data_IF_460839388155
#
_entry.id   IF_460839388155
#
_cell.length_a   1.000
_cell.length_b   1.000
_cell.length_c   1.000
_cell.angle_alpha   90.00
_cell.angle_beta   90.00
_cell.angle_gamma   90.00
#
_symmetry.space_group_name_H-M   'P 1'
#
loop_
_entity.id
_entity.type
_entity.pdbx_description
1 polymer ?
#
# COMPACT_ATOMS: atom_id res chain seq x y z
N UNK A 1 -40.69 10.06 -8.01
CA UNK A 1 -39.20 10.24 -8.63
C UNK A 1 -38.93 12.19 -8.59
N UNK A 2 -38.23 12.58 -7.90
CA UNK A 2 -37.96 14.17 -7.76
C UNK A 2 -36.76 13.84 -8.06
N UNK A 3 -36.63 14.95 -9.17
CA UNK A 3 -35.10 15.53 -9.78
C UNK A 3 -34.67 16.73 -9.59
N UNK A 4 -33.89 16.73 -9.06
CA UNK A 4 -33.15 18.12 -8.69
C UNK A 4 -31.82 18.51 -9.16
N UNK A 5 -31.92 19.78 -9.41
CA UNK A 5 -30.65 20.53 -10.67
C UNK A 5 -30.11 21.37 -10.03
N UNK A 6 -29.03 21.29 -9.39
CA UNK A 6 -27.91 22.30 -8.79
C UNK A 6 -27.40 22.85 -9.56
N UNK A 7 -26.98 24.19 -10.03
CA UNK A 7 -26.61 24.74 -11.13
C UNK A 7 -25.32 25.42 -10.37
N UNK A 8 -24.05 25.14 -11.17
CA UNK A 8 -22.47 25.60 -10.74
C UNK A 8 -22.73 26.98 -11.16
N UNK A 9 -22.19 28.11 -10.35
CA UNK A 9 -22.15 29.43 -10.95
C UNK A 9 -20.52 29.97 -10.76
N UNK A 10 -20.47 30.45 -12.34
CA UNK A 10 -18.37 30.72 -11.92
C UNK A 10 -18.45 31.93 -12.25
N UNK A 11 -17.72 32.76 -11.43
CA UNK A 11 -17.56 34.16 -11.48
C UNK A 11 -15.98 34.30 -11.75
N UNK A 12 -16.04 34.68 -13.33
CA UNK A 12 -14.35 35.71 -13.46
C UNK A 12 -14.44 36.82 -13.22
N UNK A 13 -13.49 37.68 -13.20
CA UNK A 13 -12.89 38.85 -13.92
C UNK A 13 -11.84 39.60 -12.40
N UNK A 14 -10.48 39.25 -13.29
CA UNK A 14 -9.39 40.29 -13.75
C UNK A 14 -8.86 41.34 -12.99
N UNK A 15 -8.33 41.90 -12.84
CA UNK A 15 -7.83 43.29 -13.13
C UNK A 15 -5.88 43.00 -13.75
N UNK A 16 -5.46 44.03 -14.07
CA UNK A 16 -4.16 43.54 -14.55
C UNK A 16 -2.71 45.54 -14.25
N UNK A 17 -1.74 45.00 -14.19
CA UNK A 17 -0.55 46.13 -14.37
C UNK A 17 0.70 45.70 -13.87
N UNK A 18 1.48 45.88 -14.92
CA UNK A 18 2.32 46.89 -15.75
C UNK A 18 3.63 47.01 -14.78
N UNK A 19 5.00 47.22 -14.84
CA UNK A 19 5.93 47.27 -14.14
C UNK A 19 7.68 47.20 -14.82
N UNK A 20 7.84 47.84 -16.17
CA UNK A 20 8.95 47.77 -16.69
C UNK A 20 9.92 48.49 -16.48
N UNK A 21 11.03 48.41 -16.01
CA UNK A 21 12.37 49.49 -15.78
C UNK A 21 13.56 49.34 -16.14
N UNK A 22 14.37 49.37 -16.23
CA UNK A 22 15.81 49.50 -17.28
C UNK A 22 16.41 50.31 -16.98
N UNK A 23 17.90 49.71 -16.28
CA UNK A 23 19.02 50.80 -15.94
C UNK A 23 19.87 50.13 -14.94
N UNK A 24 21.22 50.05 -14.70
CA UNK A 24 22.51 50.52 -15.41
C UNK A 24 23.77 49.93 -15.78
N UNK A 25 24.47 50.56 -16.59
CA UNK A 25 25.85 50.04 -16.62
C UNK A 25 27.33 50.67 -15.56
N UNK A 26 27.80 49.25 -14.73
CA UNK A 26 28.89 49.64 -14.03
C UNK A 26 30.19 48.97 -13.85
N UNK A 27 31.54 48.93 -14.41
CA UNK A 27 32.74 48.17 -14.70
C UNK A 27 32.99 48.22 -13.50
N UNK A 28 34.29 47.57 -13.02
CA UNK A 28 35.11 47.05 -13.58
C UNK A 28 35.57 45.60 -12.54
N UNK A 29 36.48 44.58 -12.31
CA UNK A 29 37.49 44.40 -13.20
C UNK A 29 37.18 42.34 -13.47
N UNK A 30 38.30 41.51 -14.48
CA UNK A 30 39.83 41.96 -15.15
C UNK A 30 40.57 41.30 -13.93
N UNK A 31 41.36 39.59 -14.09
CA UNK A 31 41.66 39.49 -15.29
C UNK A 31 42.29 37.77 -14.52
N UNK A 32 42.78 37.01 -15.39
CA UNK A 32 42.62 35.48 -16.25
C UNK A 32 43.18 34.57 -15.55
N UNK A 33 43.27 33.15 -15.74
CA UNK A 33 43.47 32.04 -16.73
C UNK A 33 42.28 30.63 -16.79
N UNK A 34 42.38 30.49 -18.18
CA UNK A 34 43.22 29.56 -18.57
C UNK A 34 43.42 28.45 -17.92
N UNK A 35 43.17 27.44 -19.02
CA UNK A 35 43.04 26.50 -20.11
C UNK A 35 43.04 24.36 -19.74
N UNK A 36 42.38 24.05 -20.47
CA UNK A 36 42.09 23.50 -21.17
C UNK A 36 41.22 21.89 -20.85
N UNK A 37 40.24 21.49 -21.85
CA UNK A 37 40.58 20.62 -23.01
C UNK A 37 40.22 19.41 -22.81
N UNK A 38 39.71 18.34 -23.24
CA UNK A 38 39.50 16.72 -23.39
C UNK A 38 38.36 16.29 -24.32
N UNK A 39 38.57 15.77 -25.14
CA UNK A 39 37.66 15.43 -26.35
C UNK A 39 37.34 14.14 -25.89
N UNK A 40 36.40 13.27 -26.53
CA UNK A 40 36.20 11.98 -27.53
C UNK A 40 34.70 11.90 -27.44
N UNK A 41 34.00 11.80 -28.76
CA UNK A 41 33.69 11.38 -29.99
C UNK A 41 33.37 9.95 -29.85
N UNK A 42 32.33 10.33 -30.91
CA UNK A 42 31.27 8.79 -31.79
C UNK A 42 30.61 8.08 -30.24
N UNK A 43 29.11 7.63 -31.16
CA UNK A 43 28.76 6.67 -31.76
C UNK A 43 27.32 7.28 -32.35
N UNK A 44 26.90 7.14 -33.31
CA UNK A 44 26.01 7.62 -34.86
C UNK A 44 24.56 6.69 -34.09
N UNK A 45 23.62 8.04 -34.50
CA UNK A 45 22.03 6.90 -34.90
C UNK A 45 21.67 7.02 -36.27
N UNK A 46 21.76 5.74 -36.38
CA UNK A 46 20.43 5.49 -37.87
C UNK A 46 19.66 4.56 -37.57
N UNK A 47 18.70 4.86 -38.55
CA UNK A 47 17.28 4.38 -37.86
C UNK A 47 17.11 3.46 -38.85
N UNK A 48 16.71 1.69 -38.64
CA UNK A 48 16.12 0.82 -39.12
C UNK A 48 14.14 0.48 -38.74
N UNK A 49 13.33 1.02 -39.43
CA UNK A 49 12.72 -0.04 -40.46
C UNK A 49 12.01 -1.20 -40.00
N UNK A 50 10.63 -1.55 -39.78
CA UNK A 50 9.62 -2.83 -39.67
C UNK A 50 9.74 -3.90 -40.38
N UNK A 51 9.38 -4.36 -40.33
CA UNK A 51 8.13 -5.53 -40.73
C UNK A 51 7.66 -6.28 -39.69
N UNK A 52 6.18 -6.85 -39.92
CA UNK A 52 6.29 -8.38 -39.73
C UNK A 52 5.72 -9.06 -37.97
N UNK A 53 5.10 -9.91 -38.08
CA UNK A 53 3.93 -10.19 -38.28
C UNK A 53 2.73 -10.65 -38.25
N UNK A 54 1.21 -10.53 -38.48
CA UNK A 54 -0.15 -11.18 -38.04
C UNK A 54 -0.07 -12.69 -37.47
N UNK A 55 -0.17 -13.19 -36.60
CA UNK A 55 -0.96 -14.49 -36.91
C UNK A 55 -2.14 -14.28 -35.37
N UNK A 56 -3.39 -14.44 -36.39
CA UNK A 56 -4.95 -14.66 -35.51
C UNK A 56 -4.74 -16.17 -36.20
N UNK A 57 -5.35 -16.73 -34.94
CA UNK A 57 -6.31 -18.34 -35.20
C UNK A 57 -6.69 -18.44 -34.18
N UNK A 58 -8.40 -18.26 -33.90
CA UNK A 58 -8.99 -18.80 -32.73
C UNK A 58 -9.14 -20.26 -32.61
N UNK A 59 -9.39 -21.01 -31.37
CA UNK A 59 -10.37 -22.22 -31.36
C UNK A 59 -10.21 -22.30 -29.73
N UNK A 60 -11.36 -22.56 -29.10
CA UNK A 60 -12.55 -23.26 -28.39
C UNK A 60 -13.54 -22.78 -27.94
N UNK A 61 -15.01 -23.16 -28.21
CA UNK A 61 -16.13 -22.69 -27.67
C UNK A 61 -16.55 -24.20 -28.04
N UNK A 62 -17.02 -24.76 -26.63
CA UNK A 62 -18.17 -25.78 -26.41
C UNK A 62 -18.50 -25.50 -25.55
N UNK A 63 -19.84 -25.22 -25.02
CA UNK A 63 -21.23 -26.48 -23.98
C UNK A 63 -21.32 -27.61 -24.16
N UNK A 64 -21.88 -28.10 -23.30
CA UNK A 64 -23.08 -28.17 -22.28
C UNK A 64 -22.45 -29.06 -21.20
N UNK A 65 -23.68 -29.60 -20.00
CA UNK A 65 -24.91 -29.01 -20.22
C UNK A 65 -25.36 -29.11 -18.48
N UNK A 66 -26.33 -28.82 -17.79
CA UNK A 66 -27.37 -28.86 -16.72
C UNK A 66 -27.97 -30.29 -16.36
N UNK A 67 -27.79 -30.42 -14.98
CA UNK A 67 -29.21 -30.51 -14.83
C UNK A 67 -29.13 -30.52 -12.96
N UNK A 68 -30.85 -30.32 -12.51
CA UNK A 68 -30.51 -29.82 -10.97
C UNK A 68 -31.34 -31.23 -10.10
N UNK A 69 -31.18 -30.48 -8.86
CA UNK A 69 -31.78 -30.98 -7.78
C UNK A 69 -32.55 -31.58 -6.91
N UNK A 70 -32.93 -31.70 -5.93
CA UNK A 70 -33.50 -32.51 -4.53
C UNK A 70 -32.34 -32.63 -3.52
N UNK A 71 -32.43 -32.78 -1.82
CA UNK A 71 -33.52 -32.48 -1.84
C UNK A 71 -33.50 -32.16 0.38
N UNK A 72 -34.47 -31.36 0.83
CA UNK A 72 -33.86 -31.25 2.54
C UNK A 72 -34.44 -32.81 3.04
N UNK A 73 -34.06 -32.81 3.79
CA UNK A 73 -34.54 -33.09 5.62
C UNK A 73 -33.56 -34.17 6.40
N UNK A 74 -33.43 -33.73 7.77
CA UNK A 74 -33.73 -35.27 9.37
C UNK A 74 -32.57 -35.53 9.56
N UNK A 75 -32.15 -35.22 10.36
CA UNK A 75 -31.61 -35.87 12.06
C UNK A 75 -32.38 -36.98 12.24
N UNK A 76 -32.31 -38.11 13.25
CA UNK A 76 -31.78 -38.15 14.64
C UNK A 76 -30.56 -39.02 15.19
N UNK A 77 -30.16 -38.26 16.00
CA UNK A 77 -29.41 -38.72 17.51
C UNK A 77 -29.10 -40.77 17.23
N UNK A 78 -28.24 -41.32 17.93
CA UNK A 78 -27.52 -40.62 19.25
C UNK A 78 -26.94 -41.83 19.52
N UNK A 79 -25.30 -42.20 19.80
CA UNK A 79 -24.42 -43.05 20.48
C UNK A 79 -22.81 -42.77 20.22
N UNK A 80 -22.31 -41.64 20.70
CA UNK A 80 -21.09 -42.14 22.03
C UNK A 80 -20.36 -43.49 21.51
N UNK A 81 -18.85 -43.39 21.68
CA UNK A 81 -17.78 -42.48 22.64
C UNK A 81 -16.41 -42.32 22.12
N UNK A 82 -16.87 -40.94 22.74
CA UNK A 82 -15.19 -40.59 22.78
C UNK A 82 -13.57 -40.57 22.01
N UNK A 83 -12.62 -39.72 21.63
CA UNK A 83 -11.87 -39.45 22.19
C UNK A 83 -11.23 -38.12 21.57
N UNK A 84 -11.53 -36.73 22.27
CA UNK A 84 -10.96 -35.51 21.61
C UNK A 84 -10.56 -34.82 20.28
N UNK A 85 -11.11 -34.10 20.38
CA UNK A 85 -11.62 -32.92 19.19
C UNK A 85 -11.98 -31.61 18.92
N UNK A 86 -11.44 -31.03 20.45
CA UNK A 86 -12.22 -29.93 20.63
C UNK A 86 -13.50 -29.57 20.57
N UNK A 87 -14.09 -29.11 21.49
CA UNK A 87 -15.10 -28.41 21.48
C UNK A 87 -15.28 -26.93 22.70
N UNK A 88 -15.28 -25.41 21.81
CA UNK A 88 -15.43 -24.80 22.83
C UNK A 88 -14.20 -23.75 23.30
N UNK A 89 -14.37 -22.61 23.73
CA UNK A 89 -13.34 -21.66 24.03
C UNK A 89 -12.16 -20.92 23.04
N UNK A 90 -11.85 -19.41 23.07
CA UNK A 90 -12.11 -18.33 24.02
C UNK A 90 -12.09 -17.16 23.65
N UNK A 91 -12.45 -16.15 24.06
CA UNK A 91 -12.36 -14.61 23.58
C UNK A 91 -11.42 -13.93 23.22
N UNK A 92 -10.64 -14.34 21.89
CA UNK A 92 -9.79 -13.71 21.69
C UNK A 92 -9.68 -12.57 21.02
N UNK A 93 -9.17 -11.87 21.37
CA UNK A 93 -8.76 -9.94 21.56
C UNK A 93 -8.37 -9.80 20.01
N UNK A 94 -9.30 -9.85 19.18
CA UNK A 94 -9.23 -8.64 17.86
C UNK A 94 -7.73 -8.54 17.08
N UNK A 95 -7.50 -7.38 18.07
CA UNK A 95 -5.98 -6.68 18.65
C UNK A 95 -5.49 -6.51 20.15
N UNK A 96 -4.08 -7.15 20.04
CA UNK A 96 -3.31 -6.42 21.08
C UNK A 96 -3.98 -5.41 21.87
N UNK A 97 -4.16 -4.94 23.44
CA UNK A 97 -4.48 -3.71 23.93
C UNK A 97 -3.41 -2.68 23.54
N UNK A 98 -2.40 -2.85 23.71
CA UNK A 98 -1.02 -2.19 23.33
C UNK A 98 -1.24 -1.68 22.05
N UNK A 99 -1.19 -2.37 21.56
CA UNK A 99 -1.53 -2.01 19.78
C UNK A 99 -3.00 -0.83 19.52
N UNK A 100 -3.92 -0.65 20.40
CA UNK A 100 -4.97 -0.35 20.61
C UNK A 100 -4.92 1.37 20.80
N UNK A 101 -5.29 2.15 19.95
CA UNK A 101 -4.49 4.09 20.07
C UNK A 101 -4.43 4.43 18.32
N UNK A 102 -4.01 5.58 19.06
CA UNK A 102 -3.23 6.58 17.77
C UNK A 102 -1.87 6.31 18.09
N UNK A 103 -1.35 6.15 16.79
CA UNK A 103 0.06 5.95 16.48
C UNK A 103 0.81 6.97 15.31
N UNK A 104 1.53 7.80 15.37
CA UNK A 104 1.92 9.21 15.05
C UNK A 104 3.80 9.10 14.58
N UNK A 105 4.18 9.69 13.67
CA UNK A 105 5.32 9.39 12.70
C UNK A 105 6.34 10.05 11.41
N UNK A 106 7.07 9.44 11.03
CA UNK A 106 6.99 9.32 9.61
C UNK A 106 8.07 8.34 8.92
N UNK A 107 7.96 8.62 7.79
CA UNK A 107 8.72 7.39 7.13
C UNK A 107 9.87 8.29 6.01
N UNK A 108 10.73 6.95 5.42
CA UNK A 108 11.07 7.48 3.73
C UNK A 108 10.54 8.39 2.79
N UNK A 109 9.29 7.69 2.74
CA UNK A 109 8.67 8.21 1.67
C UNK A 109 7.43 8.96 2.27
N UNK A 110 6.83 9.54 3.73
CA UNK A 110 6.12 10.09 3.79
C UNK A 110 6.66 11.28 5.35
N UNK A 111 6.16 12.59 5.23
CA UNK A 111 6.55 13.81 6.14
C UNK A 111 6.03 13.14 7.46
N UNK A 112 4.52 12.88 7.62
CA UNK A 112 3.65 12.57 8.38
C UNK A 112 2.71 11.31 8.45
N UNK A 113 2.64 10.67 9.27
CA UNK A 113 1.37 9.45 8.96
C UNK A 113 0.85 9.55 10.85
N UNK A 114 -0.30 9.34 10.34
CA UNK A 114 -1.39 9.35 11.57
C UNK A 114 -2.08 7.44 11.51
N UNK A 115 -1.79 6.42 11.98
CA UNK A 115 -2.16 5.34 12.31
C UNK A 115 -3.24 4.97 13.39
N UNK A 116 -4.47 5.06 13.53
CA UNK A 116 -5.43 4.74 14.64
C UNK A 116 -6.08 3.31 14.49
N UNK A 117 -5.93 2.45 15.54
CA UNK A 117 -6.02 0.68 15.43
C UNK A 117 -6.92 1.24 16.71
N UNK A 118 -8.29 0.47 16.35
CA UNK A 118 -9.28 0.32 17.27
C UNK A 118 -9.50 -1.11 17.84
N UNK A 119 -10.19 -1.52 18.91
CA UNK A 119 -9.65 -2.70 19.80
C UNK A 119 -11.11 -3.74 19.11
N UNK A 120 -11.69 -3.07 18.22
CA UNK A 120 -12.62 -3.97 16.90
C UNK A 120 -11.97 -4.46 16.12
N UNK A 121 -10.84 -4.05 15.68
CA UNK A 121 -9.62 -3.98 14.62
C UNK A 121 -10.20 -3.40 13.56
N UNK A 122 -10.81 -2.26 13.61
CA UNK A 122 -10.38 -1.23 12.68
C UNK A 122 -9.57 -0.55 12.42
N UNK A 123 -9.13 -0.38 11.32
CA UNK A 123 -7.88 0.65 11.42
C UNK A 123 -7.82 1.53 10.24
N UNK A 124 -7.86 3.00 11.18
CA UNK A 124 -7.43 3.98 9.39
C UNK A 124 -6.28 4.69 9.64
N UNK A 125 -6.02 4.97 8.10
CA UNK A 125 -4.58 5.61 8.52
C UNK A 125 -4.79 6.95 7.43
N UNK A 126 -4.08 7.47 7.55
CA UNK A 126 -3.99 8.85 7.06
C UNK A 126 -2.44 9.14 7.03
N UNK A 127 -1.56 9.46 6.12
CA UNK A 127 -0.19 9.77 5.27
C UNK A 127 -0.06 10.70 4.35
N UNK A 128 0.77 11.86 4.84
CA UNK A 128 1.34 12.96 3.85
C UNK A 128 2.60 12.55 2.70
N UNK A 129 2.15 12.07 2.23
CA UNK A 129 3.57 11.57 1.20
C UNK A 129 4.03 12.60 0.26
N UNK A 130 5.30 12.09 0.35
CA UNK A 130 6.40 13.45 -0.07
C UNK A 130 6.40 13.60 -1.54
N UNK A 131 6.44 14.43 -2.33
CA UNK A 131 6.79 15.09 -3.49
C UNK A 131 5.68 14.47 -4.50
N UNK A 132 4.33 14.62 -3.54
CA UNK A 132 3.16 13.80 -4.62
C UNK A 132 2.24 15.31 -4.49
N UNK A 133 1.58 15.31 -5.69
CA UNK A 133 0.48 16.78 -5.79
C UNK A 133 -0.31 16.63 -4.97
N UNK A 134 -1.05 15.60 -4.75
CA UNK A 134 -2.28 15.54 -3.37
C UNK A 134 -1.38 14.24 -1.91
N UNK A 135 -0.72 15.01 -1.25
CA UNK A 135 0.26 14.56 -0.33
C UNK A 135 -0.43 13.87 0.71
N UNK A 136 -1.72 14.21 1.22
CA UNK A 136 -2.76 13.48 1.81
C UNK A 136 -3.49 12.18 1.50
N UNK A 137 -3.38 11.12 2.15
CA UNK A 137 -3.91 10.11 1.95
C UNK A 137 -4.53 9.52 2.97
N UNK A 138 -5.82 8.88 2.65
CA UNK A 138 -6.87 8.32 3.99
C UNK A 138 -7.27 6.77 3.84
N UNK A 139 -6.29 5.95 4.23
CA UNK A 139 -6.85 4.44 4.11
C UNK A 139 -7.73 3.83 4.76
N UNK A 140 -8.17 2.66 5.07
CA UNK A 140 -9.23 1.93 5.87
C UNK A 140 -9.14 0.58 5.63
N UNK A 141 -9.08 0.07 6.29
CA UNK A 141 -8.87 -1.84 6.44
C UNK A 141 -9.52 -2.20 8.15
N UNK A 142 -9.96 -3.07 8.08
CA UNK A 142 -10.68 -3.82 9.48
C UNK A 142 -9.51 -5.48 9.12
N UNK A 143 -9.08 -5.53 10.14
CA UNK A 143 -8.17 -6.95 10.69
C UNK A 143 -7.68 -7.52 11.78
N UNK A 144 -7.39 -8.69 11.77
CA UNK A 144 -6.87 -8.79 13.01
C UNK A 144 -5.40 -9.02 13.18
N UNK A 145 -4.82 -8.76 14.43
CA UNK A 145 -3.73 -9.08 15.05
C UNK A 145 -2.93 -10.37 15.29
N UNK A 146 -2.29 -10.85 14.82
CA UNK A 146 -1.95 -12.42 15.18
C UNK A 146 -0.65 -12.39 15.79
N UNK A 147 -0.23 -12.88 16.79
CA UNK A 147 1.05 -12.68 17.48
C UNK A 147 1.76 -14.08 16.54
N UNK A 148 2.83 -13.63 16.14
CA UNK A 148 3.89 -14.15 15.05
C UNK A 148 5.08 -15.46 16.19
N UNK A 149 5.77 -14.18 16.66
CA UNK A 149 7.02 -14.78 18.21
C UNK A 149 7.00 -13.60 19.02
N UNK A 150 6.96 -13.42 19.83
CA UNK A 150 7.72 -12.27 20.87
C UNK A 150 7.12 -11.24 20.88
N UNK A 151 7.69 -10.03 20.42
CA UNK A 151 7.16 -8.95 19.85
C UNK A 151 6.28 -8.57 18.63
N UNK A 152 6.58 -9.72 17.13
CA UNK A 152 6.70 -9.78 16.31
C UNK A 152 4.99 -10.24 16.08
N UNK A 153 3.91 -9.30 15.55
CA UNK A 153 2.82 -9.54 14.84
C UNK A 153 2.73 -9.18 13.39
N UNK A 154 1.56 -10.37 12.89
CA UNK A 154 1.24 -10.14 11.30
C UNK A 154 -0.03 -10.45 11.23
N UNK A 155 -0.67 -9.30 10.54
CA UNK A 155 -2.31 -8.43 10.13
C UNK A 155 -2.52 -9.91 9.70
N UNK A 156 -4.12 -10.28 9.78
CA UNK A 156 -4.83 -11.23 9.18
C UNK A 156 -5.21 -10.96 8.10
N UNK A 157 -4.52 -10.33 6.99
CA UNK A 157 -4.70 -10.26 5.83
C UNK A 157 -3.85 -10.79 4.91
N UNK A 158 -3.96 -10.95 3.13
CA UNK A 158 -2.76 -11.10 2.52
C UNK A 158 -2.90 -10.92 1.01
N UNK A 159 -2.00 -10.49 0.63
CA UNK A 159 -1.86 -9.35 -0.43
C UNK A 159 -2.02 -8.10 -0.36
N UNK A 160 -1.89 -7.53 -0.94
CA UNK A 160 -1.98 -5.60 -1.35
C UNK A 160 -3.51 -4.72 -0.38
N UNK A 161 -4.39 -6.28 -0.62
CA UNK A 161 -6.11 -4.95 0.24
C UNK A 161 -5.47 -4.85 1.47
N UNK A 162 -5.73 -3.39 1.47
CA UNK A 162 -5.83 -3.21 2.32
C UNK A 162 -4.27 -2.73 3.01
N UNK A 163 -3.48 -2.95 2.41
CA UNK A 163 -1.71 -2.57 2.94
C UNK A 163 -1.42 -1.30 2.93
N UNK A 164 -1.90 -0.39 2.31
CA UNK A 164 -1.98 0.66 2.44
C UNK A 164 -2.87 1.51 3.91
N UNK A 165 -3.78 1.02 4.55
CA UNK A 165 -4.02 1.14 5.54
C UNK A 165 -3.10 0.63 6.18
N UNK A 166 -2.99 -0.54 6.20
CA UNK A 166 -1.80 -2.06 6.99
C UNK A 166 -0.36 -1.76 7.41
N UNK A 167 0.24 -1.20 6.17
CA UNK A 167 1.79 -0.74 6.46
C UNK A 167 1.88 0.72 6.12
N UNK A 168 1.96 1.78 6.82
CA UNK A 168 1.36 3.22 7.32
C UNK A 168 2.96 4.10 6.30
N UNK A 169 2.63 4.57 5.35
CA UNK A 169 3.69 5.18 4.93
C UNK A 169 4.51 4.13 3.63
N UNK A 170 3.38 3.79 3.37
CA UNK A 170 5.14 2.38 2.71
C UNK A 170 4.17 2.33 1.72
N UNK A 171 4.72 2.78 0.17
CA UNK A 171 4.39 2.52 -0.94
C UNK A 171 4.98 1.78 -2.20
N UNK A 172 5.20 1.41 -3.02
CA UNK A 172 5.56 0.74 -4.56
C UNK A 172 5.97 -1.13 -4.27
N UNK A 173 4.86 -1.19 -3.19
CA UNK A 173 4.83 -2.80 -3.19
C UNK A 173 4.57 -3.57 -4.36
N UNK A 174 5.40 -4.22 -4.79
CA UNK A 174 4.94 -5.19 -6.01
C UNK A 174 4.59 -6.39 -5.59
N UNK A 175 3.81 -7.23 -6.91
CA UNK A 175 3.48 -8.44 -6.20
C UNK A 175 3.58 -9.65 -7.87
N UNK A 176 4.69 -9.82 -8.34
CA UNK A 176 5.09 -10.54 -9.66
C UNK A 176 5.54 -11.98 -8.59
N UNK A 177 4.46 -12.84 -8.53
CA UNK A 177 4.73 -14.47 -8.05
C UNK A 177 5.50 -14.58 -6.66
N UNK A 178 5.00 -13.88 -5.39
CA UNK A 178 5.37 -14.25 -4.47
C UNK A 178 3.39 -13.83 -3.44
N UNK A 179 3.31 -14.34 -1.88
CA UNK A 179 2.55 -14.26 -1.40
C UNK A 179 3.56 -13.10 -0.59
N UNK A 180 1.93 -12.65 0.19
CA UNK A 180 2.41 -10.61 0.94
C UNK A 180 1.78 -10.68 2.06
N UNK A 181 2.48 -10.61 3.13
CA UNK A 181 1.34 -10.60 4.36
C UNK A 181 2.03 -9.05 5.43
N UNK A 182 0.90 -8.08 5.37
CA UNK A 182 1.74 -6.73 6.18
C UNK A 182 1.87 -7.63 8.04
N UNK A 183 2.49 -6.85 8.55
CA UNK A 183 2.84 -6.98 9.76
C UNK A 183 3.40 -6.02 10.74
N UNK A 184 3.74 -6.21 11.86
CA UNK A 184 4.63 -5.18 12.74
C UNK A 184 5.23 -5.86 14.14
N UNK A 185 6.28 -5.08 14.48
CA UNK A 185 6.95 -5.15 15.73
C UNK A 185 6.50 -3.92 16.57
N UNK A 186 5.80 -4.82 17.76
CA UNK A 186 5.26 -3.84 19.18
C UNK A 186 6.56 -3.84 20.06
N UNK A 187 7.52 -2.52 20.56
CA UNK A 187 7.61 -2.73 21.42
C UNK A 187 8.18 -1.36 22.09
N UNK A 188 7.94 -1.38 23.41
CA UNK A 188 8.12 -0.21 24.23
C UNK A 188 7.35 0.85 23.79
N UNK A 189 6.51 0.74 23.18
CA UNK A 189 5.63 1.88 22.58
C UNK A 189 5.74 2.43 21.44
N UNK A 190 6.37 1.87 20.54
CA UNK A 190 6.75 1.71 18.61
C UNK A 190 5.72 0.59 18.16
N UNK A 191 5.66 0.97 17.07
CA UNK A 191 4.73 0.45 16.41
C UNK A 191 5.68 0.05 15.31
N UNK A 192 6.37 -0.66 14.70
CA UNK A 192 7.59 -0.70 13.56
C UNK A 192 7.11 -1.81 12.05
N UNK A 193 6.68 -0.74 11.09
CA UNK A 193 5.88 -1.72 10.28
C UNK A 193 6.88 -2.55 9.28
N UNK A 194 7.10 -3.85 9.44
CA UNK A 194 7.48 -5.30 8.19
C UNK A 194 6.56 -5.69 7.63
N UNK A 195 6.94 -6.69 6.67
CA UNK A 195 6.15 -7.41 5.60
C UNK A 195 7.03 -9.23 5.30
N UNK A 196 5.93 -9.75 5.95
CA UNK A 196 6.31 -11.16 5.45
C UNK A 196 6.21 -11.79 4.05
N UNK A 197 7.10 -12.38 3.18
CA UNK A 197 6.65 -12.31 1.97
C UNK A 197 7.56 -13.78 1.48
N UNK A 198 6.97 -14.96 1.04
CA UNK A 198 7.33 -16.38 0.74
C UNK A 198 6.45 -16.55 -0.82
N UNK A 199 7.57 -17.89 -1.44
CA UNK A 199 6.44 -18.08 -2.87
C UNK A 199 5.10 -18.48 -2.94
N UNK A 200 4.53 -17.97 -4.01
CA UNK A 200 3.04 -18.76 -4.15
C UNK A 200 2.55 -20.13 -3.45
N UNK A 201 3.49 -20.85 -3.55
CA UNK A 201 3.16 -22.39 -2.71
C UNK A 201 4.54 -22.75 -1.19
N UNK A 202 4.50 -21.78 -0.72
CA UNK A 202 5.28 -21.70 0.27
C UNK A 202 4.71 -21.25 1.47
N UNK A 203 4.47 -21.92 2.94
CA UNK A 203 4.17 -21.05 3.71
C UNK A 203 5.25 -19.73 3.95
N UNK A 204 4.75 -18.69 5.03
CA UNK A 204 5.45 -17.76 5.68
C UNK A 204 6.31 -18.17 6.88
N UNK A 205 7.93 -18.25 7.17
CA UNK A 205 8.08 -18.06 7.56
C UNK A 205 8.15 -17.01 8.65
N UNK A 206 7.55 -16.75 9.42
CA UNK A 206 7.18 -15.64 10.27
C UNK A 206 8.69 -15.01 11.05
N UNK A 207 9.71 -15.95 10.79
CA UNK A 207 10.94 -15.28 11.77
C UNK A 207 11.45 -14.70 10.89
N UNK A 208 11.42 -14.70 9.27
CA UNK A 208 11.65 -14.06 8.39
C UNK A 208 10.98 -12.59 7.52
N UNK A 209 11.01 -11.18 8.16
CA UNK A 209 10.84 -9.97 7.33
C UNK A 209 11.20 -9.52 7.02
N UNK A 210 11.06 -8.63 6.00
CA UNK A 210 11.68 -7.37 5.73
C UNK A 210 10.95 -6.34 6.74
N UNK A 211 11.68 -5.86 7.17
CA UNK A 211 12.04 -4.40 8.21
C UNK A 211 11.78 -3.26 6.75
N UNK A 212 11.14 -2.46 7.32
CA UNK A 212 11.17 -1.30 6.88
C UNK A 212 11.91 -0.11 7.38
N UNK A 213 12.48 0.03 8.52
CA UNK A 213 13.45 0.69 8.81
C UNK A 213 12.67 2.29 9.39
N UNK A 214 11.87 2.30 9.94
CA UNK A 214 10.90 3.19 10.90
C UNK A 214 9.76 2.82 11.84
N UNK A 215 9.86 3.86 13.00
CA UNK A 215 8.58 3.42 13.49
C UNK A 215 7.79 4.84 14.10
N UNK A 216 6.61 4.41 14.29
CA UNK A 216 5.69 5.30 15.15
C UNK A 216 5.71 5.20 16.18
N UNK A 217 5.50 6.30 17.02
CA UNK A 217 5.65 6.25 18.62
C UNK A 217 3.64 6.34 18.50
N UNK A 218 3.29 5.96 19.85
CA UNK A 218 1.89 5.89 20.08
C UNK A 218 1.77 7.69 20.78
N UNK A 219 0.25 8.23 20.63
CA UNK A 219 -0.11 9.41 21.19
C UNK A 219 -0.49 9.74 22.29
#
# INVERSE_FOLDING_TARGET
>A
MKRSIIRWTAASLVAASLGLASGGCGTKAKTPSSSEKASSSKVEKKPKASLNKKTTVSSSQTKEGVDSSNQASNTPASSETSKAGDTTSTNQTVVPADLVGTWVGSSPQADSIKMTVEANGDITTVVSFKNDSEPTRTATYTARAIQASGNVYYWDSEGLDGADALLPGITGLGVANFRFRPGFILEEGHYTPIAFTTDINTDFDYNNYKDFHFSLTKE
#
